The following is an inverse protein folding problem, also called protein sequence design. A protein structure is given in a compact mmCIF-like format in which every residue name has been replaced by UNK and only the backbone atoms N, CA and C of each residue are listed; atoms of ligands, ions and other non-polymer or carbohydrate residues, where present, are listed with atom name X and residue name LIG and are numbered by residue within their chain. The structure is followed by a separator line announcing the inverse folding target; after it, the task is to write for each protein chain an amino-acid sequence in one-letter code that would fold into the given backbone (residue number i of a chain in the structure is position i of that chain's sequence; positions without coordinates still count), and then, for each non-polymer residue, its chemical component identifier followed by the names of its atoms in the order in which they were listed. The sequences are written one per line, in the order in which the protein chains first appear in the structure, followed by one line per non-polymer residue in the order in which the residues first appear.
data_IF_426715580178
#
_entry.id   IF_426715580178
#
_cell.length_a   1.000
_cell.length_b   1.000
_cell.length_c   1.000
_cell.angle_alpha   90.00
_cell.angle_beta   90.00
_cell.angle_gamma   90.00
#
_symmetry.space_group_name_H-M   'P 1'
#
loop_
_entity.id
_entity.type
_entity.pdbx_description
1 polymer ?
#
# COMPACT_ATOMS: atom_id res chain seq x y z
N UNK A 1 -22.28 37.82 15.61
CA UNK A 1 -22.13 36.42 15.62
C UNK A 1 -20.93 35.67 15.73
N UNK A 2 -20.66 35.05 17.09
CA UNK A 2 -19.33 34.29 17.76
C UNK A 2 -19.44 33.42 16.10
N UNK A 3 -18.01 33.59 15.88
CA UNK A 3 -17.39 32.55 15.07
C UNK A 3 -17.66 31.01 15.69
N UNK A 4 -18.47 30.18 14.61
CA UNK A 4 -18.55 28.61 15.40
C UNK A 4 -16.68 28.38 15.77
N UNK A 5 -16.97 27.18 16.95
CA UNK A 5 -15.30 26.88 16.69
C UNK A 5 -14.96 26.17 16.17
N UNK A 6 -13.80 26.33 15.92
CA UNK A 6 -12.50 25.47 14.95
C UNK A 6 -12.04 24.25 15.86
N UNK A 7 -12.30 23.76 15.04
CA UNK A 7 -12.01 22.15 15.58
C UNK A 7 -10.59 21.77 15.16
N UNK A 8 -9.65 21.62 16.18
CA UNK A 8 -8.14 21.61 15.79
C UNK A 8 -7.88 19.97 16.06
N UNK A 9 -7.12 19.19 15.20
CA UNK A 9 -7.27 17.90 14.77
C UNK A 9 -5.45 17.44 14.94
N UNK A 10 -5.01 16.88 15.56
CA UNK A 10 -3.57 16.44 15.82
C UNK A 10 -3.45 15.36 15.44
N UNK A 11 -2.99 14.20 14.37
CA UNK A 11 -2.51 13.15 13.55
C UNK A 11 -0.65 13.11 13.50
N UNK A 12 -1.02 11.64 13.90
CA UNK A 12 0.35 10.98 13.94
C UNK A 12 0.34 10.07 12.75
N UNK A 13 1.52 10.09 11.93
CA UNK A 13 1.23 8.57 10.33
C UNK A 13 3.02 7.97 10.74
N UNK A 14 2.58 6.89 10.84
CA UNK A 14 4.23 6.13 10.78
C UNK A 14 4.19 4.58 10.37
N UNK A 15 5.09 4.43 9.68
CA UNK A 15 5.33 3.17 9.23
C UNK A 15 6.58 2.38 10.15
N UNK A 16 6.03 1.78 11.35
CA UNK A 16 6.54 1.31 12.24
C UNK A 16 7.99 0.17 11.69
N UNK A 17 8.21 -0.20 10.86
CA UNK A 17 8.72 -1.52 10.39
C UNK A 17 8.98 -2.74 11.76
N UNK A 18 7.80 -3.33 11.82
CA UNK A 18 8.01 -4.01 12.70
C UNK A 18 7.59 -5.33 12.71
N UNK A 19 8.91 -5.50 11.59
CA UNK A 19 8.76 -6.73 10.81
C UNK A 19 9.43 -7.86 12.15
N UNK A 20 9.05 -9.34 12.59
CA UNK A 20 9.49 -10.78 12.91
C UNK A 20 11.03 -10.65 12.69
N UNK A 21 11.56 -10.80 13.27
CA UNK A 21 13.01 -10.75 13.29
C UNK A 21 14.33 -10.49 11.80
N UNK A 22 14.00 -9.69 11.43
CA UNK A 22 13.84 -8.78 10.42
C UNK A 22 14.33 -7.37 10.96
N UNK A 23 13.52 -6.38 11.43
CA UNK A 23 13.52 -5.40 11.85
C UNK A 23 14.56 -5.02 13.00
N UNK A 24 15.54 -4.28 13.25
CA UNK A 24 16.52 -4.16 14.22
C UNK A 24 16.17 -3.67 15.23
N UNK A 25 16.54 -3.98 16.23
CA UNK A 25 16.07 -3.48 17.95
C UNK A 25 14.31 -3.29 17.86
N UNK A 26 13.49 -4.10 17.18
CA UNK A 26 11.86 -4.28 17.48
C UNK A 26 11.09 -3.50 18.53
N UNK A 27 11.69 -4.74 19.46
CA UNK A 27 10.64 -4.60 20.78
C UNK A 27 11.03 -3.04 21.02
N UNK A 28 11.91 -2.78 21.04
CA UNK A 28 12.74 -1.04 21.41
C UNK A 28 12.02 -0.23 21.20
N UNK A 29 11.96 -0.35 19.87
CA UNK A 29 11.40 1.21 18.97
C UNK A 29 10.39 1.01 19.36
N UNK A 30 9.16 -0.07 19.32
CA UNK A 30 7.67 -0.34 19.64
C UNK A 30 7.52 0.32 20.79
N UNK A 31 8.33 0.18 21.78
CA UNK A 31 8.44 0.32 23.03
C UNK A 31 8.62 1.94 23.51
N UNK A 32 9.41 3.07 22.48
CA UNK A 32 9.75 4.41 22.37
C UNK A 32 8.41 4.78 21.74
N UNK A 33 7.85 4.51 20.49
CA UNK A 33 6.51 4.52 19.78
C UNK A 33 5.70 5.00 20.77
N UNK A 34 5.50 3.65 21.61
CA UNK A 34 4.15 4.01 22.46
C UNK A 34 5.07 5.11 23.92
N UNK A 35 5.74 5.20 24.40
CA UNK A 35 6.00 6.43 25.25
C UNK A 35 5.99 7.67 24.73
N UNK A 36 6.47 7.79 23.19
CA UNK A 36 6.68 9.10 22.82
C UNK A 36 4.73 9.40 22.57
N UNK A 37 3.74 8.47 21.92
CA UNK A 37 2.46 8.39 21.66
C UNK A 37 1.40 9.25 23.12
N UNK A 38 2.21 8.57 24.31
CA UNK A 38 1.53 8.74 25.32
C UNK A 38 1.93 10.72 25.79
N UNK A 39 2.99 11.14 25.66
CA UNK A 39 3.95 12.23 25.87
C UNK A 39 2.61 13.38 24.75
N UNK A 40 3.04 13.16 23.79
CA UNK A 40 2.72 14.18 22.66
C UNK A 40 1.44 14.39 22.24
N UNK A 41 0.41 13.46 23.04
CA UNK A 41 -1.05 13.73 22.70
C UNK A 41 -1.79 13.73 21.66
N UNK A 42 -1.55 13.25 20.57
CA UNK A 42 -2.24 13.74 19.15
C UNK A 42 -3.74 13.21 19.42
N UNK A 43 -4.57 13.01 18.69
CA UNK A 43 -5.69 12.72 18.91
C UNK A 43 -6.51 11.40 17.38
N UNK A 44 -5.38 10.81 16.78
CA UNK A 44 -5.45 9.88 15.82
C UNK A 44 -3.93 9.70 15.50
N UNK A 45 -3.92 8.46 15.89
CA UNK A 45 -2.49 7.53 15.26
C UNK A 45 -2.39 6.72 14.49
N UNK A 46 -1.92 6.83 13.28
CA UNK A 46 -2.20 5.85 11.93
C UNK A 46 -0.92 5.02 11.74
N UNK A 47 -0.58 4.10 11.93
CA UNK A 47 0.45 3.13 11.95
C UNK A 47 0.23 1.83 11.35
N UNK A 48 1.19 2.09 9.82
CA UNK A 48 2.06 0.42 9.53
C UNK A 48 2.67 -0.34 9.69
N UNK A 49 2.83 -1.32 8.84
CA UNK A 49 4.27 -2.60 9.64
C UNK A 49 3.85 -2.85 11.05
N UNK A 50 2.79 -2.66 11.48
CA UNK A 50 2.48 -3.06 13.06
C UNK A 50 2.05 -4.96 12.82
N UNK A 51 3.03 -5.80 12.54
CA UNK A 51 2.87 -6.82 11.69
C UNK A 51 2.59 -7.97 12.59
N UNK A 52 3.26 -8.03 14.54
CA UNK A 52 2.88 -8.39 15.46
C UNK A 52 1.87 -7.99 16.03
N UNK A 53 0.66 -9.45 16.10
CA UNK A 53 -0.44 -9.22 17.39
C UNK A 53 -0.28 -8.97 18.78
N UNK A 54 0.60 -9.35 19.17
CA UNK A 54 1.48 -8.84 20.08
C UNK A 54 1.90 -7.64 20.71
N UNK A 55 2.98 -6.98 19.69
CA UNK A 55 3.32 -5.78 19.07
C UNK A 55 2.18 -5.01 18.90
N UNK A 56 1.11 -5.00 18.53
CA UNK A 56 -0.03 -4.21 18.56
C UNK A 56 -0.80 -4.45 19.88
N UNK A 57 -1.00 -5.39 20.95
CA UNK A 57 -1.64 -5.74 22.01
C UNK A 57 -0.77 -4.74 23.15
N UNK A 58 0.65 -4.64 22.99
CA UNK A 58 1.41 -3.78 23.58
C UNK A 58 0.88 -2.75 23.64
N UNK A 59 1.12 -2.15 22.42
CA UNK A 59 0.74 -0.64 22.19
C UNK A 59 -0.46 -0.39 22.87
N UNK A 60 -1.32 -1.57 22.42
CA UNK A 60 -3.19 -1.07 23.32
C UNK A 60 -2.92 -1.11 24.73
N UNK A 61 -2.54 -1.97 25.15
CA UNK A 61 -2.11 -1.64 26.31
C UNK A 61 -1.94 -0.37 26.99
N UNK A 62 -0.55 -0.03 26.75
CA UNK A 62 0.32 0.95 26.90
C UNK A 62 -0.23 2.27 26.65
N UNK A 63 -1.18 2.32 25.51
CA UNK A 63 -1.78 3.76 25.00
C UNK A 63 -3.24 3.78 25.50
N UNK A 64 -4.15 2.96 26.21
CA UNK A 64 -5.21 2.47 26.71
C UNK A 64 -6.07 4.00 27.70
N UNK A 65 -4.71 4.62 28.49
CA UNK A 65 -5.46 5.93 29.16
C UNK A 65 -5.20 7.07 28.42
N UNK A 66 -4.62 7.17 27.33
CA UNK A 66 -4.72 8.01 26.38
C UNK A 66 -5.83 7.89 25.23
N UNK A 67 -5.53 6.63 24.38
CA UNK A 67 -6.22 6.44 23.14
C UNK A 67 -6.88 5.22 23.45
N UNK A 68 -8.41 5.09 24.41
CA UNK A 68 -9.38 4.39 24.77
C UNK A 68 -9.86 3.53 23.36
N UNK A 69 -9.97 4.38 22.20
CA UNK A 69 -10.28 3.17 21.24
C UNK A 69 -9.48 2.96 20.23
N UNK A 70 -9.13 1.93 19.66
CA UNK A 70 -8.37 0.85 18.76
C UNK A 70 -8.88 0.22 17.74
N UNK A 71 -7.97 0.04 16.72
CA UNK A 71 -8.35 -1.07 15.79
C UNK A 71 -7.64 -1.95 14.95
N UNK A 72 -7.73 -2.53 14.74
CA UNK A 72 -6.04 -3.67 14.11
C UNK A 72 -6.67 -4.40 12.91
N UNK A 73 -6.01 -3.48 11.65
CA UNK A 73 -6.98 -4.20 10.52
C UNK A 73 -6.39 -5.70 10.08
N UNK A 74 -7.02 -7.08 10.30
CA UNK A 74 -6.13 -8.32 10.00
C UNK A 74 -6.49 -8.54 8.35
N UNK A 75 -5.53 -9.28 7.89
CA UNK A 75 -5.62 -9.23 6.36
C UNK A 75 -4.50 -10.02 5.94
N UNK A 76 -4.59 -10.59 4.95
CA UNK A 76 -3.44 -11.71 4.30
C UNK A 76 -3.01 -12.94 5.69
N UNK A 77 -1.62 -13.16 4.94
CA UNK A 77 -1.30 -14.90 6.31
C UNK A 77 -0.69 -13.91 7.04
N UNK A 78 0.72 -13.08 6.89
CA UNK A 78 0.96 -12.04 7.72
C UNK A 78 0.53 -11.04 8.31
N UNK A 79 -0.32 -10.46 8.09
CA UNK A 79 -1.70 -9.17 8.54
C UNK A 79 -1.35 -8.23 7.17
N UNK A 80 -1.89 -7.34 7.39
CA UNK A 80 -2.12 -5.67 6.83
C UNK A 80 -1.11 -4.96 7.22
N UNK A 81 -0.50 -5.08 8.60
CA UNK A 81 0.01 -4.55 9.71
C UNK A 81 -0.03 -2.63 9.85
N UNK A 82 -1.40 -2.68 9.55
CA UNK A 82 -2.32 -1.51 9.61
C UNK A 82 -3.07 -1.27 11.00
N UNK A 83 -2.93 -0.11 11.65
CA UNK A 83 -3.68 0.02 13.33
C UNK A 83 -3.87 1.18 13.28
N UNK A 84 -4.84 1.90 14.03
CA UNK A 84 -5.17 3.09 14.34
C UNK A 84 -5.64 3.06 15.92
N UNK A 85 -5.15 4.24 16.49
CA UNK A 85 -5.40 4.44 17.66
C UNK A 85 -6.22 5.92 17.82
N UNK A 86 -7.01 5.97 18.40
CA UNK A 86 -7.52 7.25 18.52
C UNK A 86 -8.57 7.64 19.76
N UNK A 87 -8.54 8.86 20.36
CA UNK A 87 -8.66 9.80 21.44
C UNK A 87 -10.49 9.39 21.62
N UNK A 88 -11.25 9.54 19.90
CA UNK A 88 -12.55 9.46 19.90
C UNK A 88 -13.02 7.87 19.68
N UNK A 89 -14.38 7.54 19.91
CA UNK A 89 -14.93 6.53 19.66
C UNK A 89 -14.97 5.91 18.21
N UNK A 90 -14.50 4.95 17.70
CA UNK A 90 -14.31 4.54 16.36
C UNK A 90 -15.89 3.79 16.55
N UNK A 91 -16.63 4.22 15.43
CA UNK A 91 -18.08 4.03 15.10
C UNK A 91 -18.16 2.99 14.24
N UNK A 92 -17.53 2.97 13.34
CA UNK A 92 -17.58 1.98 12.23
C UNK A 92 -16.31 1.53 11.26
N UNK A 93 -16.44 0.52 11.44
CA UNK A 93 -14.83 -0.01 10.26
C UNK A 93 -14.84 -1.13 9.70
N UNK A 94 -14.23 -0.69 8.30
CA UNK A 94 -13.98 -1.91 6.91
C UNK A 94 -13.02 -1.88 6.38
N UNK A 95 -12.30 -2.94 5.57
CA UNK A 95 -11.01 -3.44 5.37
C UNK A 95 -11.30 -3.65 3.81
N UNK A 96 -10.33 -3.14 3.27
CA UNK A 96 -10.10 -3.61 1.71
C UNK A 96 -8.82 -3.91 1.32
N UNK A 97 -8.91 -5.37 0.79
CA UNK A 97 -7.49 -5.99 0.48
C UNK A 97 -6.79 -5.88 -0.72
N UNK A 98 -6.34 -5.49 -1.29
CA UNK A 98 -5.84 -5.07 -2.43
C UNK A 98 -5.72 -6.34 -3.30
N UNK A 99 -6.28 -6.31 -4.89
CA UNK A 99 -6.54 -7.11 -5.84
C UNK A 99 -4.88 -7.91 -6.17
N UNK A 100 -3.85 -7.01 -6.15
CA UNK A 100 -2.19 -7.28 -6.33
C UNK A 100 -1.00 -6.97 -5.93
N UNK A 101 -0.36 -7.99 -4.66
CA UNK A 101 0.61 -7.68 -3.71
C UNK A 101 1.88 -8.32 -4.22
N UNK A 102 2.25 -8.41 -5.21
CA UNK A 102 3.26 -8.84 -6.14
C UNK A 102 3.54 -10.02 -6.56
N UNK A 103 4.65 -10.69 -6.31
CA UNK A 103 4.94 -12.71 -7.00
C UNK A 103 5.19 -13.40 -5.59
N UNK A 104 4.47 -14.33 -5.77
CA UNK A 104 4.36 -15.36 -4.66
C UNK A 104 6.12 -16.51 -4.57
N UNK A 105 6.62 -16.24 -6.04
CA UNK A 105 8.13 -16.95 -5.69
C UNK A 105 9.00 -15.75 -5.48
N UNK A 106 9.25 -14.68 -5.50
CA UNK A 106 9.79 -13.73 -5.22
C UNK A 106 10.03 -13.66 -3.40
N UNK A 107 10.61 -14.50 -2.85
CA UNK A 107 10.65 -14.88 -1.17
C UNK A 107 10.83 -13.75 -0.54
N UNK A 108 12.15 -12.68 -1.01
CA UNK A 108 12.66 -11.28 -0.75
C UNK A 108 11.75 -10.50 -0.61
N UNK A 109 10.79 -10.22 -1.21
CA UNK A 109 9.90 -9.41 -1.56
C UNK A 109 8.69 -9.67 -0.27
N UNK A 110 8.94 -9.77 0.48
CA UNK A 110 7.46 -10.05 1.26
C UNK A 110 6.15 -9.94 0.82
N UNK A 111 5.68 -8.33 0.12
CA UNK A 111 4.61 -8.18 0.21
C UNK A 111 3.25 -8.92 -0.05
N UNK A 112 3.69 -9.82 -0.97
CA UNK A 112 2.96 -11.33 -1.55
C UNK A 112 2.22 -11.62 -0.40
N UNK A 113 2.96 -12.30 0.55
CA UNK A 113 2.68 -12.71 1.98
C UNK A 113 1.72 -11.74 2.75
N UNK A 114 1.68 -10.67 2.35
CA UNK A 114 1.11 -9.51 3.50
C UNK A 114 -0.20 -9.01 2.98
N UNK A 115 -1.06 -8.71 3.23
CA UNK A 115 -2.70 -8.62 3.06
C UNK A 115 -2.40 -7.15 2.85
N UNK A 116 -2.09 -6.15 1.78
CA UNK A 116 -1.87 -5.18 1.40
C UNK A 116 -3.27 -3.92 1.33
N UNK A 117 -3.67 -3.23 1.74
CA UNK A 117 -5.22 -3.15 2.35
C UNK A 117 -4.88 -1.52 2.43
N UNK A 118 -6.47 -0.97 2.33
CA UNK A 118 -7.15 0.17 2.94
C UNK A 118 -7.97 -0.40 4.18
N UNK A 119 -7.51 0.56 5.50
CA UNK A 119 -8.29 0.22 6.75
C UNK A 119 -9.05 1.80 6.60
N UNK A 120 -10.54 1.76 6.86
CA UNK A 120 -11.67 2.62 6.87
C UNK A 120 -11.81 2.64 8.39
N UNK A 121 -12.42 3.45 9.14
CA UNK A 121 -12.24 4.09 10.44
C UNK A 121 -13.45 5.13 10.20
N UNK A 122 -14.60 5.00 10.72
CA UNK A 122 -15.42 6.39 10.69
C UNK A 122 -15.58 7.14 12.66
N UNK A 123 -15.45 8.11 12.49
CA UNK A 123 -15.09 8.62 13.78
C UNK A 123 -16.28 9.73 13.66
N UNK A 124 -17.00 10.28 15.22
CA UNK A 124 -17.68 11.35 15.11
C UNK A 124 -17.15 12.21 16.44
N UNK A 125 -16.42 13.66 15.54
CA UNK A 125 -15.79 14.59 16.63
C UNK A 125 -16.86 16.12 16.65
N UNK A 126 -16.74 16.52 17.96
CA UNK A 126 -18.16 17.73 17.95
C UNK A 126 -18.58 18.45 16.96
N UNK A 127 -20.19 16.86 16.10
CA UNK A 127 -20.46 16.38 14.86
C UNK A 127 -20.49 17.03 14.17
N UNK A 128 -18.71 16.63 13.54
CA UNK A 128 -18.05 16.65 12.32
C UNK A 128 -18.05 14.66 11.69
N UNK A 129 -18.54 14.52 11.23
CA UNK A 129 -17.90 12.73 10.69
C UNK A 129 -16.81 12.82 10.04
N UNK A 130 -15.60 12.36 10.36
CA UNK A 130 -14.36 12.24 9.72
C UNK A 130 -14.79 10.42 8.94
N UNK A 131 -13.99 10.29 7.68
CA UNK A 131 -13.97 9.06 7.21
C UNK A 131 -12.27 9.02 7.21
N UNK A 132 -11.29 7.96 7.89
CA UNK A 132 -10.29 8.18 8.02
C UNK A 132 -9.92 6.95 7.64
N UNK A 133 -8.76 6.64 6.45
CA UNK A 133 -8.50 5.77 5.79
C UNK A 133 -6.38 5.60 6.49
N UNK A 134 -6.62 4.38 6.80
CA UNK A 134 -4.42 4.03 6.82
C UNK A 134 -4.53 2.72 6.19
N UNK A 135 -3.74 3.18 5.13
CA UNK A 135 -3.13 2.38 3.97
C UNK A 135 -1.85 1.76 4.20
N UNK A 136 -0.64 0.99 3.50
CA UNK A 136 0.03 0.95 2.93
C UNK A 136 0.35 0.51 1.85
N UNK A 137 0.49 1.02 0.80
CA UNK A 137 0.72 0.46 -0.88
C UNK A 137 1.92 -0.60 -1.11
N UNK A 138 1.96 -1.32 -1.66
CA UNK A 138 3.25 -1.94 -2.68
C UNK A 138 4.89 -1.47 -2.33
N UNK A 139 5.82 -2.02 -1.97
CA UNK A 139 7.03 -1.32 -1.54
C UNK A 139 7.69 -1.14 -3.31
N UNK A 140 8.05 -0.24 -3.12
CA UNK A 140 9.53 0.10 -4.39
C UNK A 140 10.74 -0.59 -4.39
N UNK A 141 10.94 -1.93 -4.50
CA UNK A 141 12.28 -2.38 -4.34
C UNK A 141 13.46 -2.01 -5.02
N UNK A 142 13.17 -1.22 -6.51
CA UNK A 142 14.46 -0.91 -6.93
C UNK A 142 13.66 0.33 -7.99
N UNK A 143 14.25 1.46 -7.88
CA UNK A 143 13.66 2.72 -8.58
C UNK A 143 14.08 2.61 -10.37
N UNK A 144 15.32 1.82 -10.59
CA UNK A 144 15.55 1.62 -12.06
C UNK A 144 14.99 0.78 -12.61
N UNK A 145 14.68 -0.39 -12.14
CA UNK A 145 14.10 -1.48 -12.60
C UNK A 145 12.61 -1.63 -11.54
N UNK A 146 11.63 -0.91 -11.86
CA UNK A 146 10.56 -1.28 -10.86
C UNK A 146 9.14 -2.12 -11.60
N UNK A 147 9.45 -3.51 -11.70
CA UNK A 147 8.87 -4.36 -11.78
C UNK A 147 7.09 -4.90 -11.16
N UNK A 148 7.09 -3.74 -9.94
CA UNK A 148 5.81 -3.89 -9.24
C UNK A 148 5.22 -2.12 -9.24
N UNK A 149 5.91 -1.27 -10.61
CA UNK A 149 5.25 -0.26 -10.81
C UNK A 149 3.73 -0.76 -11.25
N UNK A 150 3.31 -1.17 -12.18
CA UNK A 150 1.49 -2.01 -12.12
C UNK A 150 1.17 -2.29 -10.96
N UNK A 151 1.41 -2.90 -10.31
CA UNK A 151 1.19 -3.32 -9.02
C UNK A 151 0.65 -1.95 -8.28
N UNK A 152 1.47 -1.32 -7.79
CA UNK A 152 1.31 -0.12 -7.11
C UNK A 152 0.40 1.04 -7.46
N UNK A 153 0.10 0.72 -9.21
CA UNK A 153 -1.04 1.71 -9.67
C UNK A 153 -2.13 1.21 -9.95
N UNK A 154 -2.23 -0.39 -9.58
CA UNK A 154 -3.60 -0.92 -9.48
C UNK A 154 -4.17 -0.56 -8.12
N UNK A 155 -3.01 -1.01 -7.24
CA UNK A 155 -3.49 -0.64 -5.36
C UNK A 155 -3.72 0.74 -5.44
N UNK A 156 -3.34 1.66 -6.38
CA UNK A 156 -3.47 3.10 -6.00
C UNK A 156 -4.91 3.82 -6.66
N UNK A 157 -5.22 3.10 -7.76
CA UNK A 157 -6.71 3.08 -8.45
C UNK A 157 -7.71 2.72 -7.78
N UNK A 158 -7.34 1.22 -7.20
CA UNK A 158 -8.15 1.22 -6.25
C UNK A 158 -8.45 1.42 -4.69
N UNK A 159 -7.69 2.06 -4.52
CA UNK A 159 -7.10 3.11 -2.87
C UNK A 159 -8.22 4.05 -3.69
N UNK A 160 -8.06 5.07 -4.38
CA UNK A 160 -9.15 6.19 -5.12
C UNK A 160 -10.44 5.82 -5.41
N UNK A 161 -10.95 4.31 -6.15
CA UNK A 161 -12.31 3.88 -6.04
C UNK A 161 -12.78 3.81 -4.46
N UNK A 162 -12.33 3.43 -3.40
CA UNK A 162 -12.50 3.04 -2.36
C UNK A 162 -12.61 3.79 -1.54
N UNK A 163 -11.85 5.03 -1.35
CA UNK A 163 -12.14 6.36 -1.00
C UNK A 163 -13.76 6.91 -1.66
N UNK A 164 -13.70 6.97 -2.89
CA UNK A 164 -14.74 8.07 -3.26
C UNK A 164 -16.51 7.36 -3.73
N UNK A 165 -15.79 5.83 -3.03
CA UNK A 165 -17.29 5.22 -2.79
C UNK A 165 -17.73 5.29 -1.58
N UNK A 166 -16.90 5.42 -0.26
CA UNK A 166 -17.24 4.75 0.82
C UNK A 166 -17.30 6.25 2.02
N UNK A 167 -16.54 7.58 1.02
CA UNK A 167 -16.53 8.83 1.55
C UNK A 167 -17.47 9.85 1.52
N UNK A 168 -18.83 9.42 0.70
CA UNK A 168 -19.48 10.11 0.52
C UNK A 168 -20.84 10.68 1.83
N UNK A 169 -20.68 10.16 2.90
CA UNK A 169 -21.24 10.46 3.86
C UNK A 169 -20.60 11.44 4.90
N UNK A 170 -19.15 11.30 4.51
CA UNK A 170 -18.14 11.99 5.39
C UNK A 170 -18.45 13.48 4.79
N UNK A 171 -18.17 14.07 6.74
CA UNK A 171 -17.95 15.63 6.22
C UNK A 171 -16.11 16.10 5.92
N UNK A 172 -15.60 14.96 6.69
CA UNK A 172 -13.94 15.46 6.24
C UNK A 172 -13.74 14.10 6.08
N UNK A 173 -12.72 14.00 4.99
CA UNK A 173 -11.91 12.91 4.67
C UNK A 173 -10.29 12.80 4.87
N UNK A 174 -9.56 12.08 5.70
CA UNK A 174 -8.55 11.87 5.84
C UNK A 174 -7.55 10.50 5.73
N UNK A 175 -6.72 10.14 4.90
CA UNK A 175 -5.58 9.52 4.40
C UNK A 175 -4.57 9.51 4.96
N UNK A 176 -3.85 8.65 5.47
CA UNK A 176 -2.35 8.56 6.12
C UNK A 176 -1.69 7.08 5.77
N UNK A 177 -0.41 7.34 5.41
CA UNK A 177 0.28 6.13 5.43
C UNK A 177 1.32 6.34 4.54
N UNK A 178 1.79 5.09 3.84
CA UNK A 178 2.86 4.96 3.34
C UNK A 178 2.58 4.52 2.04
N UNK A 179 2.80 5.33 1.25
CA UNK A 179 2.45 4.86 -0.08
C UNK A 179 3.05 4.15 -1.77
N UNK A 180 4.58 4.69 -0.55
CA UNK A 180 5.50 3.80 -1.60
C UNK A 180 5.83 4.30 -3.08
N UNK A 181 5.35 5.60 -3.06
CA UNK A 181 5.23 6.47 -4.32
C UNK A 181 5.76 7.95 -3.93
N UNK A 182 6.88 8.41 -4.82
CA UNK A 182 7.91 10.28 -4.78
C UNK A 182 6.24 10.99 -5.13
N UNK A 183 5.81 12.30 -4.93
CA UNK A 183 4.87 13.11 -4.90
C UNK A 183 4.46 13.36 -6.36
N UNK A 184 5.77 13.25 -7.60
CA UNK A 184 5.69 13.31 -8.97
C UNK A 184 5.46 11.97 -9.23
N UNK A 185 5.26 10.89 -9.03
CA UNK A 185 5.09 9.62 -9.33
C UNK A 185 3.41 9.58 -9.79
N UNK A 186 2.88 8.92 -10.94
CA UNK A 186 1.75 8.81 -11.38
C UNK A 186 0.78 8.37 -10.58
N UNK A 187 1.38 7.22 -9.64
CA UNK A 187 0.37 6.40 -8.60
C UNK A 187 -0.54 7.63 -7.64
N UNK A 188 0.46 8.98 -7.32
CA UNK A 188 0.25 9.74 -6.14
C UNK A 188 -0.80 10.72 -6.55
N UNK A 189 -0.12 11.48 -8.21
CA UNK A 189 -0.46 12.03 -9.07
C UNK A 189 -2.25 11.49 -9.34
N UNK A 190 -2.48 10.57 -9.77
CA UNK A 190 -3.71 9.57 -10.14
C UNK A 190 -4.60 9.65 -8.78
N UNK A 191 -4.16 9.17 -7.84
CA UNK A 191 -4.92 9.20 -6.27
C UNK A 191 -5.18 10.86 -5.93
N UNK A 192 -4.45 11.67 -5.90
CA UNK A 192 -4.79 13.16 -5.44
C UNK A 192 -5.83 13.70 -6.47
N UNK A 193 -6.12 13.30 -7.92
CA UNK A 193 -6.58 13.93 -8.59
C UNK A 193 -8.07 12.79 -8.80
N UNK A 194 -7.80 11.64 -8.67
CA UNK A 194 -8.94 11.05 -8.73
C UNK A 194 -10.39 11.32 -7.41
N UNK A 195 -9.56 11.34 -5.98
CA UNK A 195 -10.00 11.43 -5.22
C UNK A 195 -10.13 13.01 -4.47
N UNK A 196 -9.65 14.14 -5.12
CA UNK A 196 -9.51 15.47 -4.34
C UNK A 196 -8.85 15.70 -3.49
N UNK A 197 -8.00 14.71 -2.86
CA UNK A 197 -7.09 14.67 -1.61
C UNK A 197 -6.18 15.68 -1.90
N UNK A 198 -5.82 16.32 -1.05
CA UNK A 198 -4.87 17.43 -0.50
C UNK A 198 -3.92 17.16 0.03
N UNK A 199 -2.85 17.33 -0.20
CA UNK A 199 -1.93 16.88 0.40
C UNK A 199 -1.12 18.00 1.52
N UNK A 200 -1.20 17.39 2.89
CA UNK A 200 -0.84 18.28 4.70
C UNK A 200 0.64 18.64 4.03
N UNK A 201 1.52 18.07 3.02
CA UNK A 201 2.89 19.38 3.15
C UNK A 201 3.14 19.97 1.99
N UNK A 202 2.51 19.98 1.11
CA UNK A 202 2.38 21.13 0.24
C UNK A 202 1.25 22.41 0.85
N UNK A 203 0.37 21.95 1.92
CA UNK A 203 -0.68 22.83 1.84
C UNK A 203 -0.37 23.42 3.71
N UNK A 204 1.05 22.79 4.12
CA UNK A 204 1.06 23.69 5.55
C UNK A 204 1.46 25.17 5.79
N UNK A 205 1.07 25.87 6.35
CA UNK A 205 1.56 26.63 6.80
C UNK A 205 2.91 27.22 7.60
N UNK A 206 3.05 25.97 7.84
CA UNK A 206 4.29 25.75 9.27
C UNK A 206 5.31 24.11 8.73
N UNK A 207 6.26 24.47 8.40
CA UNK A 207 7.04 22.94 7.93
C UNK A 207 8.22 23.28 8.84
N UNK A 208 8.27 21.90 9.63
CA UNK A 208 9.95 21.41 10.51
C UNK A 208 9.93 19.64 10.18
N UNK A 209 11.18 19.93 9.84
CA UNK A 209 11.45 18.28 9.69
C UNK A 209 12.33 17.98 8.52
N UNK A 210 12.41 16.72 7.96
CA UNK A 210 13.53 16.84 6.81
C UNK A 210 13.35 17.47 5.63
N UNK A 211 13.85 17.47 5.09
CA UNK A 211 13.96 18.17 3.52
C UNK A 211 13.12 17.77 2.71
N UNK A 212 12.13 18.54 1.94
CA UNK A 212 11.33 18.50 1.52
C UNK A 212 10.01 17.40 1.90
N UNK A 213 10.31 17.03 3.23
CA UNK A 213 9.45 16.36 3.85
C UNK A 213 9.78 14.66 3.34
N UNK A 214 11.17 14.29 3.02
CA UNK A 214 11.21 13.54 3.02
C UNK A 214 11.52 12.66 4.16
N UNK A 215 10.61 11.20 4.08
CA UNK A 215 10.57 10.44 5.39
C UNK A 215 11.33 8.95 5.60
N UNK A 216 12.30 8.86 3.77
CA UNK A 216 13.14 7.54 3.97
C UNK A 216 14.30 8.46 3.94
N UNK A 217 14.82 8.32 4.91
CA UNK A 217 16.22 9.71 4.39
C UNK A 217 17.39 8.86 4.46
N UNK A 218 19.07 9.55 4.16
CA UNK A 218 20.43 8.76 4.23
C UNK A 218 20.87 8.71 5.93
N UNK A 219 20.27 9.39 6.10
CA UNK A 219 21.06 9.87 7.89
C UNK A 219 20.13 8.91 8.77
N UNK A 220 18.98 7.96 8.22
CA UNK A 220 18.79 7.05 9.28
C UNK A 220 19.14 5.66 8.90
N UNK A 221 19.45 5.24 10.45
CA UNK A 221 20.54 4.17 10.43
C UNK A 221 20.55 3.22 10.31
N UNK A 222 19.08 2.93 9.93
CA UNK A 222 18.21 1.74 9.65
C UNK A 222 17.92 1.81 8.09
N UNK A 223 17.57 2.74 7.14
CA UNK A 223 17.24 2.43 5.49
C UNK A 223 18.91 2.31 5.31
N UNK A 224 18.02 1.33 3.80
CA UNK A 224 19.45 0.66 3.11
C UNK A 224 19.85 2.20 2.07
N UNK A 225 21.16 2.70 2.13
CA UNK A 225 21.42 3.92 1.61
C UNK A 225 21.59 3.95 0.08
N UNK A 226 21.87 2.19 -0.46
CA UNK A 226 22.20 1.43 -1.82
C UNK A 226 20.81 2.34 -2.77
N UNK A 227 19.25 2.30 -2.25
CA UNK A 227 18.40 2.49 -2.76
C UNK A 227 18.04 3.81 -2.96
N UNK A 228 18.45 4.84 -1.77
CA UNK A 228 18.66 6.07 -1.66
C UNK A 228 19.51 6.94 -2.86
N UNK A 229 20.25 6.36 -3.65
CA UNK A 229 21.19 6.84 -4.56
C UNK A 229 20.79 7.65 -5.66
N UNK A 230 19.52 7.85 -6.18
CA UNK A 230 19.51 8.35 -6.98
C UNK A 230 18.32 9.71 -6.29
N UNK A 231 18.75 9.54 -5.11
CA UNK A 231 17.77 10.50 -4.16
C UNK A 231 18.40 10.85 -2.97
N UNK A 232 19.69 12.13 -3.01
CA UNK A 232 20.52 11.93 -2.07
C UNK A 232 20.00 12.96 -0.91
N UNK A 233 18.39 13.47 -0.96
CA UNK A 233 18.27 13.82 -0.05
C UNK A 233 16.76 13.34 0.99
N UNK A 234 17.09 11.96 0.42
CA UNK A 234 15.83 10.99 1.09
C UNK A 234 14.60 11.08 0.05
N UNK A 235 13.81 10.44 -0.24
CA UNK A 235 12.19 10.16 -0.73
C UNK A 235 11.26 10.00 0.34
N UNK A 236 9.97 10.84 -0.18
CA UNK A 236 8.65 11.13 0.33
C UNK A 236 8.04 10.55 -0.02
N UNK A 237 7.62 8.81 0.62
CA UNK A 237 6.33 7.76 0.45
C UNK A 237 5.67 7.87 1.55
N UNK A 238 5.89 8.63 2.99
CA UNK A 238 4.64 8.49 3.98
C UNK A 238 3.76 9.87 3.37
N UNK A 239 2.48 9.96 3.64
CA UNK A 239 1.63 10.84 3.44
C UNK A 239 0.15 11.26 4.28
N UNK A 240 0.13 12.34 4.71
CA UNK A 240 -1.13 12.98 5.44
C UNK A 240 -2.06 13.83 4.35
N UNK A 241 -2.87 13.15 3.65
CA UNK A 241 -3.70 13.58 2.60
C UNK A 241 -5.09 13.92 3.35
N UNK A 242 -6.24 15.02 2.64
CA UNK A 242 -7.12 15.51 3.63
C UNK A 242 -7.89 16.02 2.35
N UNK A 243 -9.53 15.93 2.57
CA UNK A 243 -10.40 17.52 1.70
C UNK A 243 -11.35 17.10 2.71
N UNK A 244 -12.63 18.36 2.54
CA UNK A 244 -13.68 18.40 3.41
C UNK A 244 -14.87 18.34 2.24
N UNK A 245 -16.25 18.23 2.13
CA UNK A 245 -16.99 18.28 1.90
C UNK A 245 -17.27 20.37 2.06
N UNK A 246 -18.17 20.61 0.51
CA UNK A 246 -18.66 21.73 0.69
C UNK A 246 -18.92 22.95 1.31
N UNK A 247 -19.55 22.02 2.87
CA UNK A 247 -19.68 22.61 3.56
C UNK A 247 -19.01 22.82 5.45
N UNK A 248 -17.43 22.45 5.23
CA UNK A 248 -16.50 22.78 5.83
C UNK A 248 -15.51 23.15 5.38
N UNK A 249 -14.55 23.45 5.71
CA UNK A 249 -12.90 23.86 5.20
C UNK A 249 -11.94 23.34 6.12
N UNK A 250 -11.22 22.76 5.55
CA UNK A 250 -9.59 21.86 6.12
C UNK A 250 -8.66 23.07 6.21
N UNK A 251 -8.25 23.46 7.02
CA UNK A 251 -6.71 24.03 6.57
C UNK A 251 -5.74 23.29 7.33
N UNK A 252 -4.30 22.84 6.87
CA UNK A 252 -3.24 22.34 7.27
C UNK A 252 -2.72 23.65 8.48
N UNK A 253 -2.15 24.00 8.86
CA UNK A 253 -1.14 24.84 10.01
C UNK A 253 -0.06 24.60 9.99
N UNK A 254 -0.02 23.58 10.17
CA UNK A 254 1.71 22.72 10.79
C UNK A 254 1.55 21.58 10.72
N UNK A 255 2.29 20.99 9.76
CA UNK A 255 3.44 19.52 9.45
C UNK A 255 4.34 19.47 10.09
N UNK A 256 5.03 18.34 11.28
CA UNK A 256 6.00 17.85 11.14
C UNK A 256 6.94 16.60 10.37
N UNK A 257 8.08 16.35 10.16
CA UNK A 257 8.48 15.06 10.63
C UNK A 257 9.25 14.57 11.56
N UNK A 258 9.66 13.94 11.94
CA UNK A 258 10.60 13.28 12.38
C UNK A 258 12.18 13.78 11.67
N UNK A 259 13.18 13.66 12.63
CA UNK A 259 14.20 13.75 11.81
C UNK A 259 15.55 12.81 12.44
N UNK A 260 15.50 11.69 12.53
CA UNK A 260 16.11 10.54 12.50
C UNK A 260 16.14 10.07 14.29
N UNK A 261 17.24 10.30 15.31
CA UNK A 261 16.25 10.17 16.29
C UNK A 261 15.96 10.39 17.12
N UNK A 262 14.97 9.41 17.89
CA UNK A 262 13.97 9.87 19.16
C UNK A 262 14.62 10.65 19.98
N UNK A 263 13.66 12.02 20.14
CA UNK A 263 14.24 12.63 21.42
C UNK A 263 14.81 11.95 22.65
N UNK A 264 15.86 12.07 23.32
CA UNK A 264 16.72 11.72 23.98
C UNK A 264 16.96 10.44 23.81
N UNK A 265 17.10 9.84 22.63
CA UNK A 265 17.68 8.56 22.39
C UNK A 265 18.39 8.17 21.05
N UNK A 266 19.10 7.16 21.30
CA UNK A 266 20.57 7.30 19.94
C UNK A 266 20.10 6.64 18.51
N UNK A 267 18.89 6.03 18.86
CA UNK A 267 17.67 5.41 17.71
C UNK A 267 16.48 6.56 16.85
N UNK A 268 16.18 6.28 16.08
CA UNK A 268 15.06 6.61 15.07
C UNK A 268 13.94 5.69 15.93
N UNK A 269 12.93 6.28 15.49
CA UNK A 269 11.61 5.45 16.30
C UNK A 269 11.50 4.58 14.62
N UNK A 270 11.71 4.40 13.24
CA UNK A 270 11.88 3.08 12.37
C UNK A 270 12.54 3.68 11.13
N UNK A 271 12.91 3.27 10.53
CA UNK A 271 13.59 3.45 9.06
C UNK A 271 12.99 4.55 8.26
N UNK A 272 11.43 4.61 8.39
CA UNK A 272 10.74 5.91 8.22
C UNK A 272 11.15 7.09 9.49
N UNK A 273 10.97 7.84 8.92
CA UNK A 273 10.31 9.36 10.08
C UNK A 273 9.25 9.24 9.97
N UNK A 274 8.17 9.75 10.82
CA UNK A 274 6.85 10.36 11.45
C UNK A 274 6.70 11.62 10.55
N UNK A 275 5.19 11.21 9.95
CA UNK A 275 5.01 12.31 9.55
C UNK A 275 3.65 12.93 10.81
N UNK A 276 3.81 14.39 11.03
CA UNK A 276 2.52 14.68 11.97
C UNK A 276 1.81 16.13 11.63
N UNK A 277 0.56 15.81 10.96
CA UNK A 277 -0.35 17.05 11.05
C UNK A 277 -1.23 17.90 11.79
N UNK A 278 -1.23 19.12 12.22
CA UNK A 278 -2.11 19.43 12.62
C UNK A 278 -2.91 20.57 11.99
N UNK A 279 -4.47 19.89 11.71
CA UNK A 279 -5.48 20.46 11.24
C UNK A 279 -6.66 21.37 11.96
N UNK A 280 -7.14 22.64 11.20
CA UNK A 280 -8.17 23.15 11.72
C UNK A 280 -9.35 22.79 10.81
N UNK A 281 -10.25 22.39 11.36
CA UNK A 281 -11.75 22.42 10.70
C UNK A 281 -12.31 23.25 11.07
N UNK A 282 -13.31 24.18 9.98
CA UNK A 282 -14.13 25.08 10.26
C UNK A 282 -15.47 24.75 9.47
N UNK A 283 -16.49 24.67 10.53
CA UNK A 283 -18.03 24.72 9.21
C UNK A 283 -18.08 26.18 8.67
N UNK A 284 -18.44 25.75 7.27
CA UNK A 284 -18.88 27.57 6.46
C UNK A 284 -19.89 27.41 6.26
N UNK A 285 -20.81 28.75 6.06
CA UNK A 285 -22.12 28.77 4.74
C UNK A 285 -21.74 28.68 3.51
N UNK A 286 -22.78 28.82 2.67
CA UNK A 286 -23.03 28.14 1.47
C UNK A 286 -21.99 28.29 0.78
N UNK A 287 -21.19 27.13 -0.03
CA UNK A 287 -20.27 26.98 -1.23
C UNK A 287 -20.18 27.81 -2.39
N UNK A 288 -19.25 28.65 -2.73
CA UNK A 288 -19.06 29.01 -3.88
C UNK A 288 -18.32 28.07 -4.67
N UNK A 289 -18.81 28.01 -5.91
CA UNK A 289 -18.99 26.77 -6.67
C UNK A 289 -17.29 27.30 -7.47
N UNK A 290 -16.35 26.07 -7.45
CA UNK A 290 -15.44 25.73 -8.03
C UNK A 290 -15.54 25.85 -9.35
N UNK A 291 -14.32 26.03 -10.43
CA UNK A 291 -14.88 26.04 -11.76
C UNK A 291 -13.97 24.33 -12.09
N UNK A 292 -14.80 23.86 -12.63
CA UNK A 292 -14.47 22.18 -13.18
C UNK A 292 -13.27 21.81 -14.02
N UNK A 293 -13.45 23.12 -15.39
CA UNK A 293 -12.80 23.05 -16.42
C UNK A 293 -11.10 22.38 -16.51
N UNK A 294 -10.21 22.77 -15.83
CA UNK A 294 -8.91 22.79 -16.42
C UNK A 294 -8.48 21.37 -15.43
N UNK A 295 -9.12 21.54 -14.32
CA UNK A 295 -8.74 20.03 -13.61
C UNK A 295 -9.07 19.26 -14.22
N UNK A 296 -10.12 18.13 -14.64
CA UNK A 296 -10.61 17.05 -15.74
C UNK A 296 -9.82 17.37 -16.67
N UNK A 297 -8.94 18.14 -17.69
CA UNK A 297 -7.64 17.57 -18.55
C UNK A 297 -6.99 17.13 -17.69
N UNK A 298 -6.08 17.61 -16.77
CA UNK A 298 -4.93 17.27 -16.17
C UNK A 298 -4.92 15.61 -15.19
N UNK A 299 -6.72 15.25 -14.88
CA UNK A 299 -6.71 14.61 -14.32
C UNK A 299 -6.34 13.14 -15.73
N UNK A 300 -7.27 13.49 -16.76
CA UNK A 300 -7.66 12.61 -18.16
C UNK A 300 -5.81 12.22 -18.30
N UNK A 301 -4.79 13.47 -18.55
CA UNK A 301 -3.30 13.37 -18.54
C UNK A 301 -2.78 12.15 -17.75
N UNK A 302 -3.26 12.17 -16.17
CA UNK A 302 -2.45 11.21 -15.24
C UNK A 302 -3.24 9.93 -15.45
N UNK A 303 -4.77 9.83 -16.19
CA UNK A 303 -5.39 8.26 -16.32
C UNK A 303 -4.55 7.87 -17.14
N UNK A 304 -4.39 8.68 -18.24
CA UNK A 304 -3.87 7.81 -19.60
C UNK A 304 -2.40 7.40 -19.47
N UNK A 305 -1.64 8.01 -18.85
CA UNK A 305 -0.02 7.72 -17.91
C UNK A 305 -0.25 6.13 -17.63
N UNK A 306 -1.07 6.71 -16.13
CA UNK A 306 -1.55 5.15 -15.48
C UNK A 306 -1.76 4.24 -15.79
N UNK A 307 -2.93 4.04 -17.06
CA UNK A 307 -3.35 3.49 -18.35
C UNK A 307 -2.32 2.35 -18.96
N UNK A 308 -1.25 3.20 -19.31
CA UNK A 308 -0.05 2.83 -19.69
C UNK A 308 0.60 1.97 -19.56
N UNK A 309 1.13 2.58 -18.16
CA UNK A 309 1.79 1.72 -16.84
C UNK A 309 1.15 0.24 -17.07
N UNK A 310 0.15 0.80 -16.39
CA UNK A 310 -0.70 -0.96 -16.47
C UNK A 310 -1.02 -2.04 -17.79
N UNK A 311 -0.70 -1.28 -18.91
CA UNK A 311 -0.80 -1.91 -20.10
C UNK A 311 0.11 -2.65 -20.92
N UNK A 312 1.55 -1.99 -19.98
CA UNK A 312 3.24 -2.74 -20.00
C UNK A 312 3.05 -3.47 -18.96
N UNK A 313 2.25 -3.77 -18.13
CA UNK A 313 2.61 -4.40 -16.62
C UNK A 313 1.63 -5.69 -17.43
N UNK A 314 0.42 -5.54 -18.33
CA UNK A 314 -0.51 -6.51 -18.94
C UNK A 314 -0.08 -7.25 -19.76
N UNK A 315 1.12 -6.81 -20.53
CA UNK A 315 1.61 -7.27 -21.62
C UNK A 315 2.37 -8.38 -21.05
N UNK A 316 3.57 -7.98 -19.26
CA UNK A 316 4.58 -8.74 -19.24
C UNK A 316 3.54 -9.82 -18.70
N UNK A 317 2.82 -10.02 -17.83
CA UNK A 317 0.99 -10.50 -17.13
C UNK A 317 1.10 -11.93 -18.18
N UNK A 318 0.86 -11.70 -19.58
CA UNK A 318 0.44 -12.04 -20.76
C UNK A 318 1.75 -13.04 -21.11
N UNK A 319 2.83 -12.55 -20.81
CA UNK A 319 3.94 -13.21 -21.72
C UNK A 319 3.97 -14.38 -20.62
N UNK A 320 4.19 -13.87 -19.07
CA UNK A 320 4.55 -14.99 -18.20
C UNK A 320 2.96 -16.16 -18.27
N UNK A 321 2.47 -15.80 -18.55
CA UNK A 321 0.82 -16.81 -18.31
C UNK A 321 1.39 -17.79 -19.57
N UNK A 322 1.77 -17.12 -20.26
CA UNK A 322 1.69 -17.89 -21.73
C UNK A 322 3.36 -18.61 -21.59
N UNK A 323 4.51 -18.30 -21.22
CA UNK A 323 5.27 -18.97 -20.68
C UNK A 323 5.33 -20.27 -19.89
N UNK A 324 4.59 -20.05 -19.01
CA UNK A 324 4.26 -21.01 -17.98
C UNK A 324 3.13 -21.70 -18.55
N UNK A 325 2.17 -21.33 -18.71
CA UNK A 325 1.21 -22.77 -19.68
C UNK A 325 1.96 -23.64 -20.75
N UNK A 326 2.90 -22.56 -21.72
CA UNK A 326 3.74 -23.95 -22.21
C UNK A 326 4.88 -24.32 -21.75
N UNK A 327 5.43 -24.05 -20.80
CA UNK A 327 6.24 -25.03 -19.71
C UNK A 327 5.35 -26.21 -19.15
N UNK A 328 4.63 -25.91 -18.59
CA UNK A 328 2.70 -26.76 -18.18
C UNK A 328 3.24 -28.16 -18.82
N UNK A 329 2.30 -27.94 -20.90
CA UNK A 329 2.18 -28.60 -21.55
C UNK A 329 3.50 -29.30 -21.42
N UNK A 330 4.42 -29.01 -21.87
CA UNK A 330 6.18 -29.46 -22.37
C UNK A 330 6.06 -30.46 -21.41
N UNK A 331 5.97 -30.34 -19.85
CA UNK A 331 6.32 -30.79 -18.92
C UNK A 331 5.43 -32.37 -18.58
N UNK A 332 4.02 -31.83 -19.14
CA UNK A 332 3.00 -33.21 -18.67
C UNK A 332 3.20 -33.74 -20.53
N UNK A 333 3.70 -33.31 -21.59
CA UNK A 333 3.96 -34.05 -22.74
C UNK A 333 5.23 -34.86 -22.31
N UNK A 334 6.56 -34.40 -21.50
CA UNK A 334 7.29 -35.53 -20.85
C UNK A 334 6.84 -36.65 -19.76
N UNK A 335 6.32 -36.28 -19.05
CA UNK A 335 5.10 -37.15 -18.23
C UNK A 335 4.54 -38.45 -19.33
N UNK A 336 3.73 -38.10 -20.30
CA UNK A 336 2.91 -39.00 -20.72
C UNK A 336 3.85 -39.85 -22.06
N UNK A 337 4.83 -39.57 -22.45
CA UNK A 337 5.82 -40.32 -23.25
C UNK A 337 6.64 -40.86 -22.74
N UNK A 338 6.93 -40.45 -20.73
CA UNK A 338 7.26 -41.34 -20.15
C UNK A 338 6.48 -42.49 -19.66
N UNK A 339 5.11 -42.00 -19.63
CA UNK A 339 4.02 -43.21 -19.26
C UNK A 339 4.13 -44.08 -20.65
N UNK A 340 3.89 -43.75 -21.55
CA UNK A 340 4.04 -44.55 -23.02
C UNK A 340 5.33 -45.48 -22.85
N UNK A 341 6.39 -45.07 -22.62
CA UNK A 341 7.93 -45.70 -22.75
C UNK A 341 7.60 -46.80 -21.62
N UNK A 342 7.49 -46.90 -20.60
CA UNK A 342 7.26 -47.37 -19.59
C UNK A 342 6.37 -48.87 -19.60
N UNK A 343 5.00 -48.14 -20.32
CA UNK A 343 4.45 -49.49 -20.77
C UNK A 343 4.51 -50.00 -21.99
N UNK A 344 5.43 -50.03 -22.75
CA UNK A 344 5.84 -50.35 -24.02
C UNK A 344 7.02 -51.42 -23.87
N UNK A 345 7.82 -50.65 -22.67
CA UNK A 345 8.57 -52.05 -22.05
C UNK A 345 7.38 -53.51 -21.03
N UNK A 346 7.06 -52.84 -20.75
CA UNK A 346 5.92 -53.67 -20.02
C UNK A 346 4.83 -54.86 -20.50
N UNK A 347 5.07 -54.02 -22.10
CA UNK A 347 4.50 -54.95 -23.03
C UNK A 347 4.89 -55.54 -23.69
N UNK A 348 6.51 -55.97 -23.86
CA UNK A 348 7.47 -56.50 -23.97
C UNK A 348 8.20 -56.10 -25.42
N UNK A 349 7.81 -54.65 -25.81
CA UNK A 349 8.38 -54.09 -26.76
C UNK A 349 10.20 -53.28 -26.57
N UNK A 350 10.46 -53.98 -25.31
CA UNK A 350 11.76 -53.42 -25.19
C UNK A 350 13.36 -53.68 -25.55
N UNK A 351 14.19 -53.41 -26.24
CA UNK A 351 15.38 -54.13 -26.68
C UNK A 351 15.69 -54.83 -25.62
N UNK A 352 16.89 -55.97 -25.76
CA UNK A 352 17.35 -56.60 -25.02
C UNK A 352 18.04 -55.85 -23.49
N UNK A 353 18.79 -54.73 -23.81
CA UNK A 353 19.14 -53.66 -22.49
C UNK A 353 18.35 -53.63 -21.71
N UNK A 354 18.47 -53.55 -20.20
CA UNK A 354 17.96 -53.17 -19.11
C UNK A 354 17.07 -52.20 -19.04
N UNK A 355 16.27 -51.84 -18.69
CA UNK A 355 15.36 -50.56 -18.70
C UNK A 355 16.13 -49.28 -17.51
N UNK A 356 16.55 -47.77 -17.76
CA UNK A 356 17.26 -47.61 -16.54
C UNK A 356 16.18 -46.43 -15.69
N UNK A 357 15.59 -47.40 -14.95
CA UNK A 357 14.55 -47.14 -14.22
C UNK A 357 14.71 -45.81 -13.43
N UNK A 358 16.13 -45.77 -12.89
CA UNK A 358 16.29 -45.03 -11.77
C UNK A 358 16.22 -43.77 -12.57
N UNK A 359 17.34 -43.36 -13.67
CA UNK A 359 17.05 -42.22 -14.50
C UNK A 359 15.72 -41.57 -15.21
N UNK A 360 15.10 -43.22 -15.20
CA UNK A 360 13.48 -42.54 -16.02
C UNK A 360 12.61 -42.12 -14.66
N UNK A 361 12.53 -42.37 -13.08
CA UNK A 361 11.87 -42.17 -12.32
C UNK A 361 12.45 -40.73 -11.61
N UNK A 362 13.91 -40.40 -11.89
CA UNK A 362 14.32 -38.80 -11.67
C UNK A 362 13.86 -38.02 -12.15
N UNK A 363 13.71 -38.30 -14.08
CA UNK A 363 12.93 -37.12 -14.93
C UNK A 363 11.78 -37.29 -14.73
N UNK A 364 11.34 -38.11 -14.53
CA UNK A 364 9.60 -38.22 -13.82
C UNK A 364 9.32 -37.07 -12.88
N UNK A 365 9.74 -37.31 -11.82
CA UNK A 365 9.94 -36.75 -10.61
C UNK A 365 10.04 -34.69 -10.79
N UNK A 366 11.30 -35.15 -11.48
CA UNK A 366 11.40 -33.30 -12.02
C UNK A 366 10.00 -32.55 -12.52
N UNK A 367 10.09 -33.78 -14.07
CA UNK A 367 8.85 -33.61 -14.88
C UNK A 367 7.66 -33.35 -14.48
N UNK A 368 7.37 -34.06 -12.72
CA UNK A 368 6.29 -33.73 -12.12
C UNK A 368 6.28 -32.64 -11.24
N UNK A 369 7.39 -32.34 -10.87
CA UNK A 369 7.92 -30.87 -10.07
C UNK A 369 7.77 -29.56 -11.20
N UNK A 370 8.11 -29.47 -12.46
CA UNK A 370 8.15 -28.76 -13.43
C UNK A 370 6.60 -28.59 -13.40
N UNK A 371 6.08 -29.31 -14.13
CA UNK A 371 4.40 -29.47 -13.94
C UNK A 371 3.69 -28.80 -12.77
N UNK A 372 4.04 -28.46 -11.78
CA UNK A 372 2.99 -28.65 -10.46
C UNK A 372 3.54 -26.66 -10.62
N UNK A 373 5.02 -26.50 -10.89
CA UNK A 373 5.53 -25.23 -10.66
C UNK A 373 4.91 -24.37 -11.48
N UNK A 374 4.99 -25.03 -12.97
CA UNK A 374 4.56 -24.27 -13.80
C UNK A 374 2.51 -23.69 -13.74
N UNK A 375 2.39 -24.43 -13.64
CA UNK A 375 0.66 -24.99 -13.58
C UNK A 375 0.35 -23.80 -12.42
N UNK A 376 1.10 -24.17 -11.17
CA UNK A 376 0.53 -22.84 -9.71
C UNK A 376 0.93 -21.08 -10.58
N UNK A 377 2.11 -21.21 -11.62
CA UNK A 377 2.92 -19.84 -11.89
C UNK A 377 1.69 -19.46 -13.30
N UNK A 378 1.21 -20.31 -13.70
CA UNK A 378 0.04 -20.10 -15.01
C UNK A 378 -0.97 -19.66 -14.45
N UNK A 379 -1.44 -20.25 -13.20
CA UNK A 379 -2.85 -19.52 -12.60
C UNK A 379 -2.82 -18.51 -11.78
N UNK A 380 -1.61 -18.32 -11.61
CA UNK A 380 -1.05 -16.92 -10.72
C UNK A 380 -1.58 -15.63 -12.13
N UNK A 381 -0.20 -15.54 -13.05
CA UNK A 381 -0.74 -15.00 -14.06
C UNK A 381 -1.65 -15.04 -14.16
N UNK A 382 -2.97 -15.67 -14.51
CA UNK A 382 -4.25 -15.74 -14.87
C UNK A 382 -5.07 -14.91 -13.90
N UNK A 383 -4.79 -14.83 -12.82
CA UNK A 383 -5.74 -13.75 -12.17
C UNK A 383 -4.86 -12.15 -12.25
N UNK A 384 -3.28 -12.32 -12.45
CA UNK A 384 -2.75 -11.00 -12.41
C UNK A 384 -3.33 -10.68 -13.95
N UNK A 385 -3.35 -10.91 -15.22
CA UNK A 385 -3.63 -10.54 -16.13
C UNK A 385 -5.09 -10.18 -16.15
N UNK A 386 -6.07 -10.72 -15.32
CA UNK A 386 -7.62 -10.65 -15.25
C UNK A 386 -7.35 -9.38 -14.49
N UNK A 387 -6.76 -8.94 -13.16
CA UNK A 387 -7.00 -7.82 -12.88
C UNK A 387 -6.32 -6.44 -12.86
N UNK A 388 -5.61 -6.93 -13.75
CA UNK A 388 -4.54 -6.05 -14.76
C UNK A 388 -5.46 -5.51 -15.93
N UNK A 389 -6.01 -6.22 -16.52
CA UNK A 389 -6.84 -5.53 -17.98
C UNK A 389 -8.52 -5.35 -17.47
N UNK A 390 -8.84 -5.76 -16.22
CA UNK A 390 -10.23 -4.99 -15.56
C UNK A 390 -9.97 -3.69 -15.04
N UNK A 391 -8.68 -3.59 -14.27
CA UNK A 391 -8.01 -2.06 -13.98
C UNK A 391 -7.70 -1.25 -15.21
N UNK A 392 -7.44 -1.93 -16.29
CA UNK A 392 -6.59 -0.79 -17.78
C UNK A 392 -8.22 -0.50 -17.91
N UNK A 393 -9.12 -1.42 -18.04
CA UNK A 393 -11.02 -1.21 -18.58
C UNK A 393 -11.48 -0.10 -17.54
N UNK A 394 -11.53 -0.25 -16.10
CA UNK A 394 -11.84 0.93 -15.38
C UNK A 394 -11.48 2.31 -15.76
N UNK A 395 -9.71 2.36 -16.15
CA UNK A 395 -9.57 3.56 -16.19
C UNK A 395 -9.54 4.24 -18.03
N UNK A 396 -10.07 3.61 -18.94
CA UNK A 396 -10.46 3.78 -20.27
C UNK A 396 -12.19 3.92 -19.89
N UNK A 397 -12.89 4.08 -19.22
CA UNK A 397 -14.62 3.85 -18.74
C UNK A 397 -14.27 5.27 -17.73
N UNK A 398 -13.10 5.20 -17.23
CA UNK A 398 -13.27 6.87 -16.69
C UNK A 398 -12.35 7.77 -17.73
N UNK A 399 -11.54 7.73 -18.11
CA UNK A 399 -11.13 8.92 -19.40
C UNK A 399 -12.52 9.28 -20.29
N UNK A 400 -13.30 8.21 -20.85
CA UNK A 400 -14.48 8.63 -21.74
C UNK A 400 -14.95 9.65 -20.49
N UNK A 401 -15.46 9.27 -19.30
CA UNK A 401 -16.34 9.77 -18.50
C UNK A 401 -15.94 11.20 -18.23
N UNK A 402 -14.52 11.50 -18.33
CA UNK A 402 -13.53 12.79 -17.99
C UNK A 402 -14.09 13.78 -19.29
N UNK A 403 -13.70 13.11 -20.71
CA UNK A 403 -14.09 13.93 -21.62
C UNK A 403 -15.77 14.25 -22.01
N UNK A 404 -16.46 13.79 -22.03
CA UNK A 404 -17.71 13.67 -21.72
C UNK A 404 -18.60 14.58 -20.82
N UNK A 405 -17.74 15.49 -19.97
CA UNK A 405 -18.00 16.55 -18.90
C UNK A 405 -17.81 17.05 -19.64
N UNK A 406 -18.88 18.66 -19.71
CA UNK A 406 -19.23 19.58 -20.17
C UNK A 406 -18.49 20.54 -19.73
#
# INVERSE_FOLDING_TARGET
MEGEPTLRLRIFDLNCWAIRYLSKRRQERVRLIGDTLRQEGFDLVLLQEVWSEQDYSDLKVKLAGCYPFSHYFRSGVIGSGLCVFSRFPILDTLLYQYSLNGYPYMLQHGDWFCGKSVGLVIIKISGITFNVYVTHLHAEYCREKDTYLPHRLVQAWELAQFIRHTSKAADVVLLGGDLNMHPEDVGIRLLRGWTGLRDAFAEATHFEGCKNGCTLVPDNCFTDNSELLPFPLGIRIDYILYKAISSFTVKCEELKTTTGPAPGMDIPFSDHEAVMATLHIQRQGQPVGATLGTADLALADVVTEARTEVGVGLRAAQRQRYSSGRMAVLALLLLLLQAAAALGTLAGLGTEQPFPKLSFCLLAFLALGVLVLAAALHVFHTMEVKVLHGTEDQMWMALRALQERP
#
